data_IF_657443475725
#
_entry.id   IF_657443475725
#
_cell.length_a   1.000
_cell.length_b   1.000
_cell.length_c   1.000
_cell.angle_alpha   90.00
_cell.angle_beta   90.00
_cell.angle_gamma   90.00
#
_symmetry.space_group_name_H-M   'P 1'
#
loop_
_entity.id
_entity.type
_entity.pdbx_description
1 polymer ?
#
# COMPACT_ATOMS: atom_id res chain seq x y z
N UNK A 1 10.73 -13.07 20.68
CA UNK A 1 11.42 -12.20 20.17
C UNK A 1 9.93 -11.96 18.69
N UNK A 2 9.37 -10.37 18.65
CA UNK A 2 8.36 -10.24 17.97
C UNK A 2 8.70 -10.69 16.36
N UNK A 3 8.54 -11.73 15.57
CA UNK A 3 8.63 -11.62 14.81
C UNK A 3 8.09 -10.36 13.37
N UNK A 4 8.80 -9.48 13.33
CA UNK A 4 8.78 -7.89 12.72
C UNK A 4 8.48 -8.47 11.29
N UNK A 5 7.29 -8.46 11.00
CA UNK A 5 6.56 -9.33 10.07
C UNK A 5 6.68 -8.28 9.02
N UNK A 6 7.64 -7.79 7.68
CA UNK A 6 7.47 -6.97 6.89
C UNK A 6 6.66 -7.67 5.68
N UNK A 7 5.66 -6.55 4.98
CA UNK A 7 4.64 -6.96 4.38
C UNK A 7 4.68 -6.37 2.93
N UNK A 8 3.75 -6.71 2.42
CA UNK A 8 4.51 -6.06 0.74
C UNK A 8 2.65 -6.43 0.44
N UNK A 9 1.88 -5.45 -0.06
CA UNK A 9 0.31 -5.29 -0.53
C UNK A 9 0.61 -4.52 -1.96
N UNK A 10 0.06 -5.68 -3.14
CA UNK A 10 -0.25 -4.92 -4.25
C UNK A 10 -2.20 -4.56 -4.43
N UNK A 11 -2.33 -3.29 -5.68
CA UNK A 11 -4.13 -3.06 -4.98
C UNK A 11 -3.87 -2.28 -6.31
N UNK A 12 -5.20 -2.70 -7.01
CA UNK A 12 -5.62 -1.72 -8.06
C UNK A 12 -6.40 -0.61 -7.50
N UNK A 13 -5.98 0.56 -7.98
CA UNK A 13 -6.96 1.85 -8.35
C UNK A 13 -6.50 2.93 -9.10
N UNK A 14 -7.62 3.61 -9.89
CA UNK A 14 -7.37 4.36 -11.23
C UNK A 14 -7.32 5.99 -11.06
N UNK A 15 -7.12 6.16 -9.33
CA UNK A 15 -6.95 7.29 -8.98
C UNK A 15 -6.73 7.65 -7.72
N UNK A 16 -6.32 8.78 -7.26
CA UNK A 16 -5.47 9.11 -6.18
C UNK A 16 -6.44 9.99 -5.22
N UNK A 17 -7.09 10.01 -3.85
CA UNK A 17 -7.83 10.57 -3.44
C UNK A 17 -7.26 10.94 -1.95
N UNK A 18 -8.05 12.35 -1.58
CA UNK A 18 -6.47 13.25 -0.43
C UNK A 18 -7.63 12.47 0.85
N UNK A 19 -8.53 11.51 0.72
CA UNK A 19 -8.54 10.45 1.78
C UNK A 19 -8.00 9.51 2.41
N UNK A 20 -7.56 8.94 1.13
CA UNK A 20 -6.61 7.83 1.09
C UNK A 20 -5.34 8.22 1.63
N UNK A 21 -4.86 9.14 1.28
CA UNK A 21 -3.76 9.72 1.07
C UNK A 21 -3.57 10.18 2.65
N UNK A 22 -4.76 10.66 3.41
CA UNK A 22 -4.46 10.82 4.15
C UNK A 22 -4.33 9.93 5.56
N UNK A 23 -5.24 8.83 5.40
CA UNK A 23 -5.09 7.28 5.91
C UNK A 23 -3.54 6.99 6.07
N UNK A 24 -3.11 6.78 4.91
CA UNK A 24 -1.77 6.17 4.14
C UNK A 24 -0.50 7.01 5.21
N UNK A 25 -0.75 8.71 5.21
CA UNK A 25 0.00 9.20 5.93
C UNK A 25 -0.55 9.53 7.32
N UNK A 26 -1.39 8.81 7.87
CA UNK A 26 -1.18 8.84 9.72
C UNK A 26 -0.60 7.53 9.84
N UNK A 27 -0.36 6.40 9.06
CA UNK A 27 -0.17 4.77 8.97
C UNK A 27 1.46 4.70 8.87
N UNK A 28 1.74 5.94 8.12
CA UNK A 28 3.08 6.61 8.15
C UNK A 28 3.99 6.79 8.95
N UNK A 29 3.18 7.74 9.63
CA UNK A 29 3.45 9.29 11.08
C UNK A 29 4.05 7.84 11.79
N UNK A 30 3.07 6.72 11.94
CA UNK A 30 3.22 5.48 13.04
C UNK A 30 4.50 4.92 13.25
N UNK A 31 4.94 4.79 12.32
CA UNK A 31 6.00 3.18 11.64
C UNK A 31 5.65 2.77 11.06
N UNK A 32 3.84 2.06 10.55
CA UNK A 32 3.43 0.86 10.53
C UNK A 32 3.45 0.64 8.50
N UNK A 33 3.15 2.19 7.77
CA UNK A 33 3.69 2.01 6.73
C UNK A 33 5.06 3.10 6.01
N UNK A 34 5.66 1.69 5.35
CA UNK A 34 7.28 2.40 5.65
C UNK A 34 7.68 2.93 3.95
N UNK A 35 6.63 2.58 2.71
CA UNK A 35 7.17 3.06 1.42
C UNK A 35 5.62 2.56 0.60
N UNK A 36 5.48 3.65 -0.14
CA UNK A 36 4.50 3.15 -1.41
C UNK A 36 4.35 4.34 -2.06
N UNK A 37 3.57 3.88 -3.08
CA UNK A 37 2.92 4.50 -4.53
C UNK A 37 2.51 4.53 -5.36
N UNK A 38 1.97 4.76 -6.38
CA UNK A 38 1.31 4.56 -7.35
C UNK A 38 2.26 3.61 -8.26
N UNK A 39 1.45 2.53 -9.08
CA UNK A 39 1.24 2.17 -10.41
C UNK A 39 0.92 2.66 -11.19
N UNK A 40 1.53 3.07 -12.44
CA UNK A 40 1.12 3.47 -13.40
C UNK A 40 0.74 2.39 -14.69
N UNK A 41 0.33 2.87 -15.61
CA UNK A 41 0.15 2.33 -16.97
C UNK A 41 1.61 1.67 -17.84
N UNK A 42 1.84 1.09 -18.38
CA UNK A 42 2.94 0.79 -18.93
C UNK A 42 3.58 1.68 -19.89
N UNK A 43 2.66 1.99 -20.64
CA UNK A 43 2.81 3.28 -21.59
C UNK A 43 3.29 4.32 -20.76
N UNK A 44 3.25 4.78 -19.68
CA UNK A 44 3.63 5.96 -18.98
C UNK A 44 4.82 6.00 -18.09
N UNK A 45 5.79 7.40 -19.01
CA UNK A 45 7.29 7.32 -18.32
C UNK A 45 7.10 8.70 -17.78
N UNK A 46 6.24 9.33 -17.30
CA UNK A 46 5.94 10.78 -16.52
C UNK A 46 5.33 10.40 -15.30
N UNK A 47 5.71 10.73 -13.99
CA UNK A 47 5.18 10.70 -13.14
C UNK A 47 4.17 11.31 -12.87
N UNK A 48 4.02 12.52 -13.50
CA UNK A 48 3.14 13.71 -13.45
C UNK A 48 1.73 13.32 -14.10
N UNK A 49 1.64 12.06 -14.99
CA UNK A 49 0.30 11.53 -15.72
C UNK A 49 -0.50 10.50 -14.58
N UNK A 50 -0.50 11.17 -13.16
CA UNK A 50 -1.37 10.34 -12.36
C UNK A 50 -2.83 9.90 -12.69
N UNK A 51 -2.98 10.62 -13.80
CA UNK A 51 -4.47 10.23 -14.26
C UNK A 51 -5.15 8.67 -14.97
N UNK A 52 -3.03 7.69 -15.00
CA UNK A 52 -3.96 6.25 -15.29
C UNK A 52 -3.06 5.53 -14.58
N UNK A 53 -3.33 5.99 -13.21
CA UNK A 53 -2.93 4.48 -12.38
C UNK A 53 -3.48 3.79 -12.67
N UNK A 54 -3.01 2.47 -12.12
CA UNK A 54 -3.25 0.96 -12.60
C UNK A 54 -3.58 0.34 -11.17
N UNK A 55 -2.66 0.65 -10.07
CA UNK A 55 -2.81 0.18 -8.96
C UNK A 55 -1.97 0.96 -7.91
N UNK A 56 -1.44 0.50 -6.37
CA UNK A 56 -0.90 1.30 -5.44
C UNK A 56 -0.18 0.04 -5.06
N UNK A 57 1.10 0.27 -4.67
CA UNK A 57 1.90 -0.41 -3.76
C UNK A 57 2.55 -0.28 -2.55
N UNK A 58 2.17 -1.00 -1.35
CA UNK A 58 2.36 -0.03 -0.41
C UNK A 58 3.43 -1.43 0.67
N UNK A 59 4.03 -0.94 1.41
CA UNK A 59 5.23 -1.79 2.42
C UNK A 59 4.83 -1.23 3.89
N UNK A 60 4.14 -2.64 4.68
CA UNK A 60 3.92 -2.62 5.74
C UNK A 60 5.27 -3.19 6.95
N UNK A 61 5.03 -2.63 8.08
CA UNK A 61 5.84 -3.21 9.06
C UNK A 61 4.73 -3.62 10.12
N UNK A 62 3.88 -4.75 10.53
CA UNK A 62 3.16 -5.72 11.23
C UNK A 62 3.55 -7.25 11.53
N UNK A 63 3.02 -6.74 12.65
CA UNK A 63 2.90 -8.42 13.77
C UNK A 63 2.62 -9.74 12.84
N UNK A 64 1.42 -9.02 12.14
CA UNK A 64 0.98 -10.31 11.29
C UNK A 64 0.43 -10.18 9.97
N UNK A 65 0.02 -10.87 8.91
CA UNK A 65 -1.04 -11.05 7.67
C UNK A 65 -2.04 -10.40 8.16
N UNK A 66 -2.53 -10.98 8.97
CA UNK A 66 -3.96 -10.23 9.76
C UNK A 66 -4.20 -8.66 9.84
N UNK A 67 -3.16 -8.26 10.38
CA UNK A 67 -3.35 -6.92 11.21
C UNK A 67 -2.99 -5.98 9.47
N UNK A 68 -2.37 -6.22 8.47
CA UNK A 68 -2.51 -5.95 7.04
C UNK A 68 -3.90 -6.09 6.53
N UNK A 69 -4.32 -7.22 6.56
CA UNK A 69 -5.95 -7.37 6.15
C UNK A 69 -6.53 -6.49 6.84
N UNK A 70 -6.74 -5.96 7.98
CA UNK A 70 -7.43 -4.93 8.86
C UNK A 70 -7.06 -3.70 8.20
N UNK A 71 -5.90 -3.07 8.41
CA UNK A 71 -5.22 -2.09 7.86
C UNK A 71 -6.21 -1.96 6.49
N UNK A 72 -5.43 -2.81 5.04
CA UNK A 72 -6.43 -2.41 3.99
C UNK A 72 -7.90 -2.38 3.75
N UNK A 73 -8.57 -3.56 4.77
CA UNK A 73 -9.77 -3.58 4.68
C UNK A 73 -10.69 -2.36 5.44
N UNK A 74 -9.46 -1.71 6.05
CA UNK A 74 -10.32 0.04 6.84
C UNK A 74 -9.57 0.94 5.93
N UNK A 75 -9.45 0.91 4.55
CA UNK A 75 -8.73 2.42 3.67
C UNK A 75 -9.88 2.29 3.20
N UNK A 76 -10.47 4.23 2.76
CA UNK A 76 -11.26 4.34 2.28
C UNK A 76 -11.66 3.46 0.56
N UNK A 77 -10.47 2.71 -0.24
CA UNK A 77 -10.44 2.36 -1.54
C UNK A 77 -11.33 0.91 -1.09
N UNK A 78 -10.60 0.52 0.17
CA UNK A 78 -11.61 -1.21 0.23
C UNK A 78 -13.24 -0.52 0.38
N UNK A 79 -13.39 -0.27 1.57
CA UNK A 79 -14.80 0.13 1.71
C UNK A 79 -15.63 1.06 0.77
N UNK A 80 -14.85 1.88 -0.09
CA UNK A 80 -15.98 2.89 -1.17
C UNK A 80 -15.48 1.25 -2.55
N UNK A 81 -15.16 0.64 -2.46
CA UNK A 81 -15.21 -0.39 -3.72
C UNK A 81 -14.14 0.39 -4.75
N UNK A 82 -13.28 0.76 -4.60
CA UNK A 82 -12.09 1.49 -5.66
C UNK A 82 -11.65 0.57 -5.82
N UNK A 83 -10.61 0.05 -4.88
CA UNK A 83 -10.14 -1.25 -4.95
C UNK A 83 -10.76 -2.92 -5.06
N UNK A 84 -10.60 -3.56 -6.42
CA UNK A 84 -10.96 -5.27 -6.55
C UNK A 84 -10.11 -5.64 -5.93
N UNK A 85 -11.09 -6.13 -4.96
CA UNK A 85 -10.66 -7.02 -3.72
C UNK A 85 -10.29 -8.80 -4.15
N UNK A 86 -10.52 -8.42 -5.32
CA UNK A 86 -9.80 -9.98 -5.59
C UNK A 86 -8.49 -10.11 -6.45
N UNK A 87 -8.49 -8.53 -6.49
CA UNK A 87 -6.53 -8.19 -6.98
C UNK A 87 -6.28 -8.01 -5.81
N UNK A 88 -6.17 -8.10 -4.98
CA UNK A 88 -5.47 -7.65 -4.19
C UNK A 88 -4.80 -8.72 -3.52
N UNK A 89 -3.55 -8.89 -3.16
CA UNK A 89 -2.10 -9.52 -3.16
C UNK A 89 -1.54 -9.00 -1.64
N UNK A 90 -1.66 -9.69 -0.73
CA UNK A 90 -0.65 -9.21 0.56
C UNK A 90 0.65 -10.39 0.83
N UNK A 91 1.93 -9.97 0.88
CA UNK A 91 2.76 -11.08 0.56
C UNK A 91 3.67 -10.77 2.24
N UNK A 92 4.17 -12.17 2.90
CA UNK A 92 5.65 -11.55 3.28
C UNK A 92 6.75 -11.22 2.49
N UNK A 93 7.31 -10.05 2.90
CA UNK A 93 8.46 -9.41 2.16
C UNK A 93 9.80 -9.42 3.03
N UNK A 94 10.75 -10.30 2.28
CA UNK A 94 12.30 -9.99 3.27
C UNK A 94 13.01 -9.02 1.86
N UNK A 95 13.31 -7.90 2.51
CA UNK A 95 13.92 -6.96 1.61
C UNK A 95 15.40 -7.73 1.64
N UNK A 96 16.15 -7.14 0.09
CA UNK A 96 17.49 -7.51 0.05
C UNK A 96 18.54 -6.31 0.60
N UNK A 97 17.50 -5.08 0.01
CA UNK A 97 18.04 -3.72 0.12
C UNK A 97 17.61 -2.95 1.83
N UNK A 98 18.22 -1.95 2.30
CA UNK A 98 18.35 -1.26 3.40
C UNK A 98 16.38 -1.08 3.35
N UNK A 99 15.58 -1.74 4.82
CA UNK A 99 14.55 -1.58 5.08
C UNK A 99 14.20 -0.09 4.90
N UNK A 100 13.26 0.93 4.85
CA UNK A 100 12.56 2.31 4.84
C UNK A 100 12.98 2.45 6.44
N UNK A 101 13.80 3.25 6.94
CA UNK A 101 13.26 4.15 8.25
C UNK A 101 12.32 5.22 7.97
N UNK A 102 11.31 5.11 9.33
CA UNK A 102 10.33 5.82 9.42
C UNK A 102 11.06 7.58 9.94
#
# INVERSE_FOLDING_TARGET
MPLITRLLVLLTADFLSEEHLKGIDGLHSSGIAKFGGALLAPELTDENDRKKMTGSLMFYEAESIEDVRKLVGSDVYYTSGVWDKEKICILPFVPAMRWPSN
#
